data_IF_371691631100
#
_entry.id   IF_371691631100
#
_cell.length_a   1.000
_cell.length_b   1.000
_cell.length_c   1.000
_cell.angle_alpha   90.00
_cell.angle_beta   90.00
_cell.angle_gamma   90.00
#
_symmetry.space_group_name_H-M   'P 1'
#
loop_
_entity.id
_entity.type
_entity.pdbx_description
1 polymer ?
#
# COMPACT_ATOMS: atom_id res chain seq x y z
N UNK A 1 -17.94 12.55 -6.86
CA UNK A 1 -17.07 11.96 -7.39
C UNK A 1 -16.90 10.65 -7.61
N UNK A 2 -17.52 9.50 -8.69
CA UNK A 2 -16.68 7.93 -8.52
C UNK A 2 -15.57 7.71 -8.38
N UNK A 3 -14.93 7.38 -7.67
CA UNK A 3 -13.58 6.56 -7.77
C UNK A 3 -13.19 5.52 -8.98
N UNK A 4 -12.14 5.83 -9.85
CA UNK A 4 -11.53 5.15 -10.93
C UNK A 4 -10.03 4.91 -10.32
N UNK A 5 -10.07 3.46 -11.21
CA UNK A 5 -8.45 2.91 -11.37
C UNK A 5 -7.57 3.99 -11.70
N UNK A 6 -6.54 4.69 -10.89
CA UNK A 6 -5.63 5.14 -11.99
C UNK A 6 -4.71 4.56 -12.84
N UNK A 7 -4.50 5.15 -13.66
CA UNK A 7 -3.27 4.92 -14.74
C UNK A 7 -2.03 3.74 -14.15
N UNK A 8 -1.45 3.09 -14.47
CA UNK A 8 -0.37 2.48 -13.66
C UNK A 8 1.33 3.70 -14.29
N UNK A 9 2.20 3.94 -13.58
CA UNK A 9 3.29 5.08 -13.87
C UNK A 9 4.30 4.72 -14.81
N UNK A 10 4.17 3.41 -15.58
CA UNK A 10 5.00 2.90 -15.78
C UNK A 10 4.39 1.20 -16.63
N UNK A 11 4.66 0.70 -17.55
CA UNK A 11 3.92 -0.47 -18.23
C UNK A 11 4.34 -1.29 -17.42
N UNK A 12 3.45 -2.91 -18.26
CA UNK A 12 2.93 -3.84 -17.01
C UNK A 12 4.49 -4.81 -16.79
N UNK A 13 5.04 -4.70 -17.54
CA UNK A 13 6.29 -5.71 -17.60
C UNK A 13 7.45 -4.88 -16.70
N UNK A 14 7.46 -3.37 -16.24
CA UNK A 14 8.22 -2.79 -16.13
C UNK A 14 9.28 -3.37 -15.08
N UNK A 15 8.72 -3.88 -14.06
CA UNK A 15 9.10 -4.09 -12.84
C UNK A 15 9.79 -5.39 -12.58
N UNK A 16 9.81 -5.89 -13.92
CA UNK A 16 10.33 -7.57 -14.35
C UNK A 16 12.16 -7.13 -13.78
N UNK A 17 12.84 -8.43 -13.15
CA UNK A 17 12.77 -10.08 -12.89
C UNK A 17 11.89 -9.46 -11.79
N UNK A 18 11.66 -8.92 -11.05
CA UNK A 18 11.14 -8.80 -9.40
C UNK A 18 9.37 -8.88 -8.97
N UNK A 19 9.02 -8.72 -9.68
CA UNK A 19 7.48 -8.27 -9.92
C UNK A 19 6.94 -8.83 -11.54
N UNK A 20 6.27 -9.97 -11.81
CA UNK A 20 6.28 -10.49 -13.05
C UNK A 20 4.65 -9.61 -14.04
N UNK A 21 4.64 -9.30 -14.93
CA UNK A 21 3.72 -8.57 -15.70
C UNK A 21 2.30 -9.56 -15.77
N UNK A 22 2.39 -10.35 -15.95
CA UNK A 22 0.88 -11.38 -15.26
C UNK A 22 0.79 -10.79 -14.01
N UNK A 23 1.25 -10.76 -13.18
CA UNK A 23 0.62 -10.39 -11.47
C UNK A 23 0.04 -8.69 -11.96
N UNK A 24 1.34 -7.78 -12.15
CA UNK A 24 0.74 -6.85 -12.32
C UNK A 24 -0.56 -6.70 -13.26
N UNK A 25 -1.09 -7.27 -14.27
CA UNK A 25 -2.21 -7.11 -15.14
C UNK A 25 -2.81 -7.40 -14.48
N UNK A 26 -3.48 -8.78 -13.29
CA UNK A 26 -4.36 -9.32 -12.46
C UNK A 26 -4.56 -8.41 -11.62
N UNK A 27 -3.57 -7.96 -10.78
CA UNK A 27 -3.33 -6.98 -9.88
C UNK A 27 -4.18 -5.68 -9.69
N UNK A 28 -3.48 -4.98 -10.85
CA UNK A 28 -4.07 -4.05 -11.47
C UNK A 28 -5.77 -3.91 -12.18
N UNK A 29 -5.45 -4.48 -13.11
CA UNK A 29 -6.80 -4.44 -13.94
C UNK A 29 -7.98 -5.19 -13.19
N UNK A 30 -7.84 -6.39 -12.45
CA UNK A 30 -9.08 -7.31 -11.95
C UNK A 30 -9.11 -6.66 -9.73
N UNK A 31 -8.23 -6.97 -9.28
CA UNK A 31 -8.16 -6.58 -7.83
C UNK A 31 -8.58 -5.09 -7.75
N UNK A 32 -7.54 -4.02 -8.43
CA UNK A 32 -7.72 -2.95 -8.01
C UNK A 32 -9.25 -2.38 -8.07
N UNK A 33 -9.25 -3.10 -9.67
CA UNK A 33 -10.85 -2.62 -10.53
C UNK A 33 -12.18 -2.84 -9.64
N UNK A 34 -12.01 -4.65 -8.85
CA UNK A 34 -13.01 -4.77 -8.06
C UNK A 34 -13.09 -3.78 -6.97
N UNK A 35 -12.30 -3.52 -6.62
CA UNK A 35 -12.11 -2.85 -5.07
C UNK A 35 -12.77 -1.30 -5.23
N UNK A 36 -12.40 -0.64 -6.76
CA UNK A 36 -13.49 0.42 -6.94
C UNK A 36 -14.76 0.50 -7.45
N UNK A 37 -15.08 -0.74 -7.92
CA UNK A 37 -16.46 -1.09 -8.20
C UNK A 37 -17.40 -1.39 -7.16
N UNK A 38 -16.87 -2.17 -5.93
CA UNK A 38 -17.46 -2.55 -4.64
C UNK A 38 -17.59 -1.28 -4.06
N UNK A 39 -16.56 -0.45 -3.58
CA UNK A 39 -16.33 0.98 -3.13
C UNK A 39 -17.52 2.12 -3.74
N UNK A 40 -17.58 2.56 -4.76
CA UNK A 40 -18.79 2.78 -5.64
C UNK A 40 -20.29 2.64 -5.17
N UNK A 41 -20.28 1.18 -5.21
CA UNK A 41 -21.40 0.60 -5.32
C UNK A 41 -21.88 0.63 -3.63
N UNK A 42 -20.94 0.44 -2.32
CA UNK A 42 -21.69 0.72 -1.32
C UNK A 42 -21.16 2.26 -0.77
N UNK A 43 -21.37 3.08 -1.14
CA UNK A 43 -21.28 4.75 -1.52
C UNK A 43 -22.50 5.22 -1.54
N UNK A 44 -23.09 4.47 -3.46
CA UNK A 44 -23.80 4.82 -3.74
C UNK A 44 -24.99 5.38 -2.58
N UNK A 45 -26.13 6.83 -3.40
CA UNK A 45 -26.90 7.07 -2.64
C UNK A 45 -26.35 7.51 -1.22
N UNK A 46 -25.23 7.68 -0.59
CA UNK A 46 -24.83 8.61 0.31
C UNK A 46 -24.23 10.09 0.27
N UNK A 47 -24.36 10.42 1.19
CA UNK A 47 -23.65 12.09 1.11
C UNK A 47 -21.97 11.93 0.89
N UNK A 48 -21.79 10.51 0.96
CA UNK A 48 -19.59 10.22 0.51
C UNK A 48 -19.04 10.02 -0.42
N UNK A 49 -20.56 9.53 -1.55
CA UNK A 49 -20.03 9.04 -2.58
C UNK A 49 -19.28 9.96 -3.82
N UNK A 50 -19.55 11.56 -2.97
CA UNK A 50 -18.50 12.64 -4.25
C UNK A 50 -17.53 12.96 -3.46
N UNK A 51 -16.94 12.50 -2.08
CA UNK A 51 -16.12 12.47 -1.43
C UNK A 51 -14.67 11.99 -1.75
N UNK A 52 -13.78 12.64 -1.72
CA UNK A 52 -12.18 11.72 -1.96
C UNK A 52 -11.96 10.28 -0.57
N UNK A 53 -11.30 9.82 -1.33
CA UNK A 53 -11.14 8.48 -0.62
C UNK A 53 -10.53 8.23 0.49
N UNK A 54 -9.22 9.53 0.81
CA UNK A 54 -8.94 9.69 2.07
C UNK A 54 -10.13 10.58 2.98
N UNK A 55 -10.59 10.94 2.32
CA UNK A 55 -11.46 11.98 3.50
C UNK A 55 -12.83 10.71 3.85
N UNK A 56 -12.77 9.54 3.16
CA UNK A 56 -13.72 8.60 3.52
C UNK A 56 -12.95 8.07 4.49
N UNK A 57 -11.79 7.56 4.66
CA UNK A 57 -11.59 6.79 5.21
C UNK A 57 -10.85 7.25 6.72
N UNK A 58 -10.71 8.69 6.15
CA UNK A 58 -10.14 9.15 7.79
C UNK A 58 -11.79 9.21 8.84
N UNK A 59 -12.89 9.13 7.86
CA UNK A 59 -14.41 9.30 9.10
C UNK A 59 -14.89 8.04 8.65
N UNK A 60 -14.90 6.83 8.50
CA UNK A 60 -15.42 5.53 8.88
C UNK A 60 -16.35 5.25 9.77
N UNK A 61 -15.87 5.92 10.86
CA UNK A 61 -16.99 5.78 11.94
C UNK A 61 -18.52 6.83 12.12
N UNK A 62 -18.02 7.96 10.54
CA UNK A 62 -19.45 8.74 10.32
C UNK A 62 -20.47 7.88 9.42
N UNK A 63 -19.86 6.83 8.81
CA UNK A 63 -20.84 6.20 7.82
C UNK A 63 -21.93 5.38 8.06
N UNK A 64 -22.87 5.25 7.55
CA UNK A 64 -23.93 4.50 8.10
C UNK A 64 -23.50 2.71 8.20
N UNK A 65 -23.64 2.19 9.50
CA UNK A 65 -23.00 1.66 10.15
C UNK A 65 -23.35 0.08 9.20
N UNK A 66 -24.40 -0.25 8.76
CA UNK A 66 -24.32 -1.13 7.52
C UNK A 66 -23.42 -1.13 6.41
N UNK A 67 -22.65 0.04 6.08
CA UNK A 67 -21.78 0.63 5.50
C UNK A 67 -20.28 0.57 5.49
N UNK A 68 -20.07 0.94 6.57
CA UNK A 68 -18.94 0.60 7.15
C UNK A 68 -17.67 -0.49 6.91
N UNK A 69 -18.39 -1.73 6.64
CA UNK A 69 -17.26 -2.70 6.69
C UNK A 69 -16.96 -3.18 4.91
N UNK A 70 -18.45 -2.62 4.17
CA UNK A 70 -17.58 -2.31 3.01
C UNK A 70 -17.24 -1.79 2.23
N UNK A 71 -17.07 -0.34 2.73
CA UNK A 71 -16.44 0.92 2.32
C UNK A 71 -14.99 0.96 3.20
N UNK A 72 -15.02 0.26 4.59
CA UNK A 72 -12.96 -0.03 4.75
C UNK A 72 -12.84 -1.17 4.22
N UNK A 73 -13.21 -2.01 3.66
CA UNK A 73 -12.56 -3.17 2.91
C UNK A 73 -12.17 -2.89 1.54
N UNK A 74 -13.54 -2.13 0.95
CA UNK A 74 -13.03 -1.75 -0.46
C UNK A 74 -12.37 -0.12 -0.94
N UNK A 75 -12.35 1.00 -0.24
CA UNK A 75 -12.54 1.96 -0.34
C UNK A 75 -10.84 1.79 -0.07
N UNK A 76 -10.67 1.08 1.22
CA UNK A 76 -9.23 0.93 1.47
C UNK A 76 -8.08 -0.12 0.60
N UNK A 77 -8.69 -1.03 -0.24
CA UNK A 77 -8.36 -1.37 -1.03
C UNK A 77 -8.19 -0.85 -2.00
N UNK A 78 -8.77 0.34 -2.56
CA UNK A 78 -8.58 1.22 -3.57
C UNK A 78 -7.88 2.08 -3.29
N UNK A 79 -7.71 2.45 -2.27
CA UNK A 79 -6.61 3.79 -1.48
C UNK A 79 -5.43 3.21 -1.47
N UNK A 80 -4.97 1.93 -0.89
CA UNK A 80 -3.58 1.23 -0.80
C UNK A 80 -2.95 0.42 -1.91
N UNK A 81 -4.13 0.19 -3.01
CA UNK A 81 -3.40 -0.01 -4.51
C UNK A 81 -3.22 1.42 -5.05
N UNK A 82 -3.82 2.35 -4.88
CA UNK A 82 -3.42 3.56 -5.27
C UNK A 82 -1.68 4.02 -5.60
N UNK A 83 -1.54 4.16 -4.09
CA UNK A 83 -0.20 4.24 -3.29
C UNK A 83 0.62 3.25 -3.77
N UNK A 84 0.74 1.88 -3.54
CA UNK A 84 1.17 0.94 -3.78
C UNK A 84 1.68 1.43 -5.81
N UNK A 85 1.18 1.41 -6.32
CA UNK A 85 1.35 1.50 -7.70
C UNK A 85 2.84 2.85 -7.84
N UNK A 86 2.29 4.01 -7.00
CA UNK A 86 3.25 5.37 -7.02
C UNK A 86 4.67 4.85 -6.02
N UNK A 87 4.72 3.62 -5.07
CA UNK A 87 5.23 3.38 -4.29
C UNK A 87 6.64 2.40 -4.91
N UNK A 88 6.01 2.20 -6.17
CA UNK A 88 7.10 0.86 -7.21
C UNK A 88 7.37 1.80 -8.43
N UNK A 89 8.33 1.59 -9.35
CA UNK A 89 8.86 1.96 -10.03
C UNK A 89 10.02 1.07 -10.98
N UNK A 90 10.50 1.14 -12.51
CA UNK A 90 11.41 0.44 -12.86
C UNK A 90 12.52 0.83 -12.71
N UNK A 91 12.86 2.39 -11.93
CA UNK A 91 14.08 2.72 -11.70
C UNK A 91 14.22 3.06 -10.00
N UNK A 92 13.41 1.93 -9.52
CA UNK A 92 13.27 1.44 -8.21
C UNK A 92 15.07 1.28 -7.54
N UNK A 93 14.92 0.62 -6.01
CA UNK A 93 15.73 0.31 -5.17
C UNK A 93 16.69 1.50 -4.84
N UNK A 94 17.48 0.79 -4.57
CA UNK A 94 18.81 1.43 -3.44
C UNK A 94 18.11 2.04 -2.22
N UNK A 95 18.72 2.89 -1.70
CA UNK A 95 18.84 3.32 -0.35
C UNK A 95 17.83 4.90 -0.30
N UNK A 96 16.92 5.02 0.38
CA UNK A 96 16.81 6.23 0.60
C UNK A 96 17.61 7.23 0.90
N UNK A 97 17.88 8.63 0.40
CA UNK A 97 18.69 9.40 0.53
C UNK A 97 18.14 11.22 1.36
N UNK A 98 18.42 11.59 1.87
CA UNK A 98 17.95 13.54 2.46
C UNK A 98 17.58 13.14 3.80
N UNK A 99 16.19 13.41 4.36
CA UNK A 99 15.73 13.79 5.45
C UNK A 99 14.87 12.53 5.65
N UNK A 100 14.63 12.00 4.61
CA UNK A 100 13.90 10.53 5.11
C UNK A 100 14.98 9.48 5.05
N UNK A 101 16.29 9.29 4.64
CA UNK A 101 17.07 8.49 5.10
C UNK A 101 17.69 8.62 6.43
N UNK A 102 17.86 9.82 6.79
CA UNK A 102 18.18 10.07 7.91
C UNK A 102 17.29 9.85 9.00
N UNK A 103 15.77 10.36 8.70
CA UNK A 103 14.97 9.70 9.95
C UNK A 103 14.74 8.25 9.91
N UNK A 104 15.28 7.13 8.68
CA UNK A 104 15.30 5.81 9.05
C UNK A 104 16.41 5.36 9.91
N UNK A 105 17.38 6.03 9.55
CA UNK A 105 18.60 5.76 10.51
C UNK A 105 18.65 6.22 11.77
N UNK A 106 17.78 7.19 12.04
CA UNK A 106 17.58 7.92 13.82
C UNK A 106 16.86 6.57 14.53
N UNK A 107 16.10 6.66 13.30
CA UNK A 107 14.44 5.60 14.07
C UNK A 107 14.83 4.03 14.26
N UNK A 108 15.58 3.64 13.46
CA UNK A 108 15.67 2.02 13.11
C UNK A 108 17.08 1.40 13.48
N UNK A 109 17.96 3.02 13.76
CA UNK A 109 19.65 2.30 13.74
C UNK A 109 20.23 2.37 12.75
N UNK A 110 19.64 1.70 11.31
CA UNK A 110 20.37 1.95 9.56
C UNK A 110 19.45 1.72 9.07
N UNK A 111 19.70 1.47 7.67
CA UNK A 111 18.30 0.98 6.73
C UNK A 111 18.48 -0.62 6.58
N UNK A 112 19.17 -0.98 6.99
CA UNK A 112 19.31 -2.53 6.95
C UNK A 112 18.90 -2.96 8.32
N UNK A 113 18.57 -2.47 9.19
CA UNK A 113 17.71 -2.88 10.40
C UNK A 113 16.42 -2.53 9.66
N UNK A 114 15.97 -1.51 9.50
CA UNK A 114 14.40 -1.13 8.92
C UNK A 114 14.08 -2.46 7.96
N UNK A 115 14.77 -2.34 6.67
CA UNK A 115 14.47 -3.42 6.04
C UNK A 115 14.57 -4.63 6.52
N UNK A 116 14.94 -5.24 7.57
CA UNK A 116 14.66 -6.45 8.49
C UNK A 116 13.04 -6.36 9.57
N UNK A 117 12.82 -5.25 9.64
CA UNK A 117 12.17 -5.01 10.38
C UNK A 117 10.47 -4.70 9.74
N UNK A 118 10.44 -4.31 8.76
CA UNK A 118 9.47 -4.44 7.98
C UNK A 118 9.21 -5.36 6.87
N UNK A 119 10.44 -6.34 6.83
CA UNK A 119 10.08 -7.83 6.22
C UNK A 119 9.29 -8.59 7.04
N UNK A 120 9.99 -8.45 8.41
CA UNK A 120 9.74 -9.24 9.49
C UNK A 120 8.06 -8.76 10.20
N UNK A 121 7.38 -7.61 10.17
CA UNK A 121 6.08 -7.60 10.02
C UNK A 121 5.45 -8.07 8.76
N UNK A 122 5.31 -8.24 7.15
CA UNK A 122 5.46 -8.47 6.44
C UNK A 122 5.17 -10.08 6.30
N UNK A 123 6.07 -10.62 6.82
CA UNK A 123 6.50 -12.39 7.68
C UNK A 123 5.33 -12.72 8.44
N UNK A 124 5.34 -11.47 9.34
CA UNK A 124 4.50 -12.23 10.86
C UNK A 124 3.17 -11.71 10.11
N UNK A 125 2.57 -11.20 9.80
CA UNK A 125 1.26 -10.59 8.72
C UNK A 125 0.31 -12.25 8.22
N UNK A 126 0.07 -12.23 9.31
CA UNK A 126 -0.90 -14.20 9.21
C UNK A 126 -1.78 -13.85 8.49
N UNK A 127 -2.41 -14.88 7.08
CA UNK A 127 -3.13 -14.46 5.86
C UNK A 127 -2.90 -13.20 5.27
N UNK A 128 -3.99 -12.99 4.59
CA UNK A 128 -4.02 -11.39 3.83
C UNK A 128 -3.75 -9.99 4.57
N UNK A 129 -2.94 -9.28 3.92
CA UNK A 129 -3.12 -7.76 4.66
C UNK A 129 -1.69 -7.17 4.12
N UNK A 130 -1.04 -6.16 4.91
CA UNK A 130 -0.18 -5.16 4.30
C UNK A 130 1.17 -5.00 5.27
N UNK A 131 2.26 -5.09 5.23
CA UNK A 131 2.92 -4.33 5.84
C UNK A 131 3.34 -2.63 5.46
N UNK A 132 3.67 -2.02 6.48
CA UNK A 132 3.94 -0.47 6.11
C UNK A 132 5.07 0.40 6.83
N UNK A 133 6.01 1.36 6.31
CA UNK A 133 6.02 2.39 6.69
C UNK A 133 5.54 3.55 7.11
N UNK A 134 4.99 3.78 8.37
CA UNK A 134 4.43 5.07 8.65
C UNK A 134 4.52 6.01 9.30
N UNK A 135 4.34 7.46 9.23
CA UNK A 135 4.38 8.51 9.95
C UNK A 135 3.54 9.47 10.74
N UNK A 136 3.82 9.52 12.23
CA UNK A 136 2.86 9.99 12.59
C UNK A 136 3.46 11.10 13.63
N UNK A 137 2.55 11.63 14.68
CA UNK A 137 2.99 12.69 15.94
C UNK A 137 4.48 12.15 16.85
N UNK A 138 4.94 11.24 16.62
CA UNK A 138 5.58 10.46 17.20
C UNK A 138 6.60 10.01 16.30
N UNK A 139 6.76 10.05 15.24
CA UNK A 139 7.69 10.20 14.04
C UNK A 139 7.42 8.53 13.39
N UNK A 140 8.19 7.42 12.98
CA UNK A 140 8.27 6.64 11.87
C UNK A 140 8.38 5.41 12.96
N UNK A 141 7.22 4.22 11.86
CA UNK A 141 7.09 3.29 12.61
C UNK A 141 6.66 2.62 11.62
N UNK A 142 7.27 0.95 11.76
CA UNK A 142 7.02 -0.10 11.13
C UNK A 142 5.63 -0.74 11.95
N UNK A 143 4.21 -1.74 10.75
CA UNK A 143 3.21 -1.90 10.90
C UNK A 143 2.95 -2.55 10.28
N UNK A 144 1.98 -3.39 10.48
CA UNK A 144 0.82 -4.54 9.49
C UNK A 144 -0.67 -4.23 9.80
N UNK A 145 -1.02 -4.31 8.58
CA UNK A 145 -2.45 -4.24 8.86
C UNK A 145 -3.17 -5.35 8.03
N UNK A 146 -4.51 -5.86 8.95
CA UNK A 146 -5.00 -7.20 7.99
C UNK A 146 -5.83 -6.63 7.10
N UNK A 147 -5.99 -7.46 6.17
CA UNK A 147 -6.79 -7.58 5.18
C UNK A 147 -6.46 -5.98 3.97
N UNK A 148 -7.34 -5.53 3.62
CA UNK A 148 -7.35 -4.12 3.26
C UNK A 148 -7.86 -2.83 4.37
N UNK A 149 -7.26 -2.86 5.71
CA UNK A 149 -7.16 -1.63 6.29
C UNK A 149 -6.06 -1.06 6.39
N UNK A 150 -6.56 0.32 5.97
CA UNK A 150 -5.38 1.48 5.68
C UNK A 150 -4.99 2.26 7.09
N UNK A 151 -3.96 2.54 6.98
CA UNK A 151 -2.79 3.03 8.08
C UNK A 151 -4.10 4.51 8.70
N UNK A 152 -4.27 5.13 7.33
CA UNK A 152 -5.11 6.27 7.07
C UNK A 152 -6.52 6.37 7.73
N UNK A 153 -7.00 5.48 8.15
CA UNK A 153 -8.27 5.60 8.82
C UNK A 153 -7.89 5.26 10.30
N UNK A 154 -6.74 4.89 11.25
CA UNK A 154 -6.19 5.15 12.25
C UNK A 154 -5.37 6.11 12.59
N UNK A 155 -5.38 7.49 11.30
CA UNK A 155 -4.56 8.49 11.65
C UNK A 155 -3.15 8.47 11.50
N UNK A 156 -2.54 7.61 10.65
CA UNK A 156 -1.37 7.59 10.68
C UNK A 156 -0.75 7.84 8.95
N UNK A 157 -0.14 8.39 8.71
CA UNK A 157 0.22 8.52 7.18
C UNK A 157 1.30 7.33 6.64
N UNK A 158 0.72 6.42 5.80
CA UNK A 158 1.29 5.82 4.94
C UNK A 158 2.42 6.33 4.13
N UNK A 159 3.57 5.89 3.98
CA UNK A 159 4.51 6.27 3.22
C UNK A 159 4.88 5.21 2.52
N UNK A 160 5.47 4.22 2.57
CA UNK A 160 5.97 2.64 1.90
C UNK A 160 4.61 1.85 2.41
N UNK A 161 4.51 1.21 1.80
CA UNK A 161 3.64 -0.16 1.62
C UNK A 161 4.27 -1.56 0.62
N UNK A 162 3.84 -2.74 1.12
CA UNK A 162 3.89 -3.58 0.40
C UNK A 162 2.74 -4.67 0.80
N UNK A 163 2.23 -5.00 -0.46
CA UNK A 163 0.64 -6.50 -0.08
C UNK A 163 1.33 -7.66 0.12
N UNK A 164 0.57 -7.90 1.08
CA UNK A 164 1.18 -9.49 1.33
C UNK A 164 -0.09 -10.18 0.79
N UNK A 165 -0.79 -9.64 0.55
CA UNK A 165 -2.01 -11.18 -0.04
C UNK A 165 -1.10 -11.67 -1.18
N UNK A 166 -1.88 -13.29 -1.21
CA UNK A 166 -1.20 -14.01 -1.93
C UNK A 166 -1.15 -13.79 -3.62
N UNK A 167 -2.13 -13.03 -4.02
CA UNK A 167 -2.26 -12.34 -5.25
C UNK A 167 -1.55 -11.61 -5.90
N UNK A 168 -0.75 -11.03 -4.89
CA UNK A 168 0.46 -9.71 -5.30
C UNK A 168 1.49 -11.04 -5.75
N UNK A 169 1.85 -12.20 -5.68
CA UNK A 169 3.32 -12.66 -5.57
C UNK A 169 3.20 -14.17 -6.17
N UNK A 170 1.78 -14.83 -5.58
CA UNK A 170 1.98 -15.93 -5.95
C UNK A 170 2.03 -17.02 -7.22
N UNK A 171 1.71 -15.99 -8.64
CA UNK A 171 2.63 -16.55 -9.74
C UNK A 171 3.71 -16.46 -10.07
N UNK A 172 4.48 -15.84 -9.08
CA UNK A 172 6.28 -15.85 -9.12
C UNK A 172 7.40 -16.46 -8.00
N UNK A 173 6.31 -16.60 -7.22
CA UNK A 173 6.77 -16.66 -5.61
C UNK A 173 6.42 -17.51 -4.88
N UNK A 174 4.85 -18.31 -5.08
CA UNK A 174 4.13 -19.11 -5.02
C UNK A 174 4.40 -19.14 -3.06
N UNK A 175 4.51 -20.02 -2.50
CA UNK A 175 4.42 -19.63 -0.77
C UNK A 175 5.55 -19.23 -0.43
N UNK A 176 6.76 -18.67 -1.15
CA UNK A 176 7.87 -17.98 -0.79
C UNK A 176 7.96 -16.44 -0.18
N UNK A 177 6.70 -15.78 0.22
CA UNK A 177 6.57 -14.65 0.72
C UNK A 177 7.90 -13.82 0.90
N UNK A 178 8.61 -14.52 1.85
CA UNK A 178 10.13 -14.44 2.21
C UNK A 178 10.84 -13.72 0.70
N UNK A 179 10.86 -14.73 -0.11
CA UNK A 179 11.48 -14.23 -1.28
C UNK A 179 10.77 -13.31 -2.22
N UNK A 180 9.49 -12.79 -2.38
CA UNK A 180 9.08 -11.73 -2.63
C UNK A 180 9.06 -10.50 -1.93
N UNK A 181 9.20 -10.57 -0.72
CA UNK A 181 9.42 -9.34 0.24
C UNK A 181 11.23 -8.79 0.25
N UNK A 182 12.25 -9.82 -0.03
CA UNK A 182 13.65 -9.55 -0.16
C UNK A 182 13.34 -9.08 -1.99
N UNK A 183 12.40 -9.20 -2.42
CA UNK A 183 12.94 -8.63 -4.48
C UNK A 183 12.03 -7.57 -4.04
N UNK A 184 10.92 -7.15 -3.48
CA UNK A 184 10.38 -5.64 -3.27
C UNK A 184 11.35 -4.50 -3.50
N UNK A 185 12.63 -4.61 -2.42
CA UNK A 185 13.68 -3.49 -2.26
C UNK A 185 14.14 -2.90 -3.96
N UNK A 186 14.13 -4.17 -4.67
CA UNK A 186 14.51 -3.45 -6.04
C UNK A 186 13.54 -2.67 -6.55
N UNK A 187 12.30 -2.43 -6.36
CA UNK A 187 11.34 -1.46 -7.02
C UNK A 187 10.78 -0.76 -6.29
N UNK A 188 11.31 -0.36 -5.51
CA UNK A 188 10.80 0.64 -4.39
C UNK A 188 11.25 1.99 -4.94
N UNK A 189 10.01 2.91 -5.24
CA UNK A 189 10.53 4.89 -5.68
C UNK A 189 10.72 5.39 -4.44
N UNK A 190 11.85 5.68 -4.02
CA UNK A 190 12.36 5.99 -2.60
C UNK A 190 11.76 7.74 -3.12
N UNK A 191 11.87 8.20 -4.25
CA UNK A 191 11.93 9.85 -4.42
C UNK A 191 9.92 10.04 -3.85
N UNK A 192 9.30 9.04 -4.66
CA UNK A 192 7.80 9.12 -4.11
C UNK A 192 7.52 9.19 -2.75
N UNK A 193 8.55 8.02 -1.69
CA UNK A 193 8.47 7.98 -0.58
C UNK A 193 8.72 9.43 0.10
N UNK A 194 10.03 9.80 -0.34
CA UNK A 194 10.61 10.80 0.06
C UNK A 194 9.25 11.98 0.20
N UNK A 195 8.68 12.43 -1.19
CA UNK A 195 7.69 13.36 -1.32
C UNK A 195 6.54 12.82 -0.39
N UNK A 196 6.18 11.85 0.20
CA UNK A 196 5.05 11.66 1.02
C UNK A 196 5.45 11.85 3.18
N UNK A 197 7.29 11.65 2.56
CA UNK A 197 7.39 12.01 3.87
C UNK A 197 7.69 13.33 4.74
N UNK A 198 7.55 14.48 3.47
CA UNK A 198 7.84 15.75 3.53
C UNK A 198 6.29 16.37 3.46
N UNK A 199 5.70 15.67 3.38
CA UNK A 199 4.04 16.99 3.35
C UNK A 199 3.22 16.29 4.78
#
# INVERSE_FOLDING_TARGET
MAFSVPDLPYAYDALEPHIDEETMRIHHDKHHQAYVDKANAALEGTEWADRDVEDVLRNLSALPGDKQAAVRNNAGGHYNHSLFWQMMGPNGGGAPGGDLGAAIDETFGSFDAFKEEFKNAGIARFGSGWAWLVKDSSGLAVISTPNQDSPISDGTTPLLGVDVWEHAYYLKYQNKRPEYLDAFWNVVNWDYVAERFAS
#
